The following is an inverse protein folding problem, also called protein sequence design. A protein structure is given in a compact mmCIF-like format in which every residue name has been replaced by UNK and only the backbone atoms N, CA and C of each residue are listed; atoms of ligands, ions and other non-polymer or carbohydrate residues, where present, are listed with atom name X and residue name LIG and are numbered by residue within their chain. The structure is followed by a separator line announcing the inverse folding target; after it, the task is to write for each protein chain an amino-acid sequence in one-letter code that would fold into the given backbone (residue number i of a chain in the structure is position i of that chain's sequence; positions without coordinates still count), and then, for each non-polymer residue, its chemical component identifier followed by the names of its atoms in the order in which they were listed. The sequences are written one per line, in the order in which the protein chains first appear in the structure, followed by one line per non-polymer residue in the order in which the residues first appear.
data_IF_124949564979
#
_entry.id   IF_124949564979
#
_cell.length_a   1.000
_cell.length_b   1.000
_cell.length_c   1.000
_cell.angle_alpha   90.00
_cell.angle_beta   90.00
_cell.angle_gamma   90.00
#
_symmetry.space_group_name_H-M   'P 1'
#
loop_
_entity.id
_entity.type
_entity.pdbx_description
1 polymer ?
#
# COMPACT_ATOMS: atom_id res chain seq x y z
N UNK A 1 -21.23 18.14 -16.59
CA UNK A 1 -19.82 17.97 -16.08
C UNK A 1 -18.89 17.36 -17.36
N UNK A 2 -17.97 18.34 -17.94
CA UNK A 2 -17.56 17.90 -19.36
C UNK A 2 -16.84 16.69 -19.09
N UNK A 3 -16.50 15.54 -20.42
CA UNK A 3 -15.96 14.32 -20.70
C UNK A 3 -14.44 14.54 -19.94
N UNK A 4 -13.51 15.58 -19.45
CA UNK A 4 -12.28 15.35 -19.04
C UNK A 4 -12.64 15.23 -17.91
N UNK A 5 -13.44 15.79 -17.03
CA UNK A 5 -13.57 15.83 -15.39
C UNK A 5 -13.93 14.27 -14.96
N UNK A 6 -15.31 13.40 -16.22
CA UNK A 6 -15.18 12.29 -15.92
C UNK A 6 -13.90 11.40 -15.95
N UNK A 7 -13.05 11.54 -16.92
CA UNK A 7 -11.96 10.93 -17.35
C UNK A 7 -11.43 10.83 -15.91
N UNK A 8 -10.79 11.73 -15.53
CA UNK A 8 -10.03 12.16 -14.53
C UNK A 8 -10.85 11.71 -13.09
N UNK A 9 -11.90 12.10 -12.99
CA UNK A 9 -12.76 11.02 -12.09
C UNK A 9 -12.57 10.08 -11.78
N UNK A 10 -12.60 9.15 -13.26
CA UNK A 10 -12.20 7.67 -13.18
C UNK A 10 -11.32 7.14 -12.70
N UNK A 11 -10.27 7.67 -13.57
CA UNK A 11 -8.71 7.47 -13.08
C UNK A 11 -8.11 7.54 -11.75
N UNK A 12 -8.95 9.02 -11.42
CA UNK A 12 -8.20 9.01 -10.06
C UNK A 12 -8.93 7.78 -8.83
N UNK A 13 -9.52 7.67 -9.23
CA UNK A 13 -10.51 6.52 -8.52
C UNK A 13 -9.80 5.07 -8.53
N UNK A 14 -9.48 4.38 -9.96
CA UNK A 14 -9.29 3.27 -10.19
C UNK A 14 -7.28 3.81 -9.57
N UNK A 15 -6.19 4.92 -9.58
CA UNK A 15 -5.12 4.73 -9.24
C UNK A 15 -6.00 5.02 -7.71
N UNK A 16 -6.14 5.86 -6.60
CA UNK A 16 -6.61 5.33 -5.31
C UNK A 16 -6.82 4.25 -5.04
N UNK A 17 -7.75 3.49 -5.06
CA UNK A 17 -8.01 1.81 -5.06
C UNK A 17 -6.82 1.15 -5.25
N UNK A 18 -5.73 1.42 -6.19
CA UNK A 18 -4.61 0.49 -6.84
C UNK A 18 -3.91 1.07 -5.60
N UNK A 19 -3.31 2.20 -4.78
CA UNK A 19 -2.47 2.79 -4.41
C UNK A 19 -2.91 2.12 -2.85
N UNK A 20 -4.13 2.26 -2.19
CA UNK A 20 -4.92 1.66 -0.87
C UNK A 20 -4.85 0.54 -0.97
N UNK A 21 -4.68 -0.58 -1.95
CA UNK A 21 -4.72 -2.12 -1.80
C UNK A 21 -3.47 -2.21 -1.60
N UNK A 22 -2.58 -1.37 -2.60
CA UNK A 22 -0.97 -1.96 -2.44
C UNK A 22 -0.74 -1.59 -1.00
N UNK A 23 -1.02 -0.81 0.17
CA UNK A 23 -0.69 0.10 0.99
C UNK A 23 -1.25 -1.04 1.96
N UNK A 24 -2.52 -1.68 1.66
CA UNK A 24 -2.87 -2.48 3.17
C UNK A 24 -2.29 -3.86 3.08
N UNK A 25 -1.96 -4.55 1.36
CA UNK A 25 -1.34 -5.86 1.56
C UNK A 25 0.38 -5.37 1.81
N UNK A 26 1.02 -4.13 1.71
CA UNK A 26 2.21 -4.35 2.43
C UNK A 26 2.42 -3.66 3.52
N UNK A 27 1.12 -3.35 4.59
CA UNK A 27 1.32 -2.89 5.85
C UNK A 27 1.00 -4.56 6.16
N UNK A 28 0.25 -5.18 5.35
CA UNK A 28 0.11 -6.80 6.55
C UNK A 28 1.53 -7.78 6.42
N UNK A 29 1.62 -7.32 5.23
CA UNK A 29 3.12 -8.28 5.10
C UNK A 29 4.07 -7.61 5.84
N UNK A 30 4.77 -6.45 5.63
CA UNK A 30 5.65 -5.91 6.55
C UNK A 30 5.27 -6.34 8.40
N UNK A 31 4.60 -6.39 8.66
CA UNK A 31 4.02 -6.21 10.26
C UNK A 31 3.72 -7.45 10.63
N UNK A 32 3.75 -9.10 9.78
CA UNK A 32 3.58 -9.97 9.92
C UNK A 32 5.29 -10.33 9.87
N UNK A 33 6.09 -9.99 8.85
CA UNK A 33 7.33 -10.22 8.30
C UNK A 33 8.47 -9.49 9.84
N UNK A 34 7.92 -8.41 10.60
CA UNK A 34 8.80 -8.20 11.16
C UNK A 34 7.90 -8.57 12.57
N UNK A 35 7.28 -9.10 12.96
CA UNK A 35 6.93 -10.33 14.02
C UNK A 35 7.74 -11.54 13.74
N UNK A 36 7.39 -12.05 12.36
CA UNK A 36 8.31 -13.42 12.10
C UNK A 36 9.74 -13.70 12.39
N UNK A 37 10.17 -12.47 11.99
CA UNK A 37 11.58 -12.63 12.70
C UNK A 37 12.12 -11.66 13.77
N UNK A 38 11.48 -11.15 14.36
CA UNK A 38 11.59 -11.23 15.80
C UNK A 38 11.91 -12.63 16.55
N UNK A 39 10.70 -13.28 16.17
CA UNK A 39 10.54 -14.67 16.89
C UNK A 39 11.22 -15.20 16.49
N UNK A 40 11.68 -15.88 15.47
CA UNK A 40 12.73 -16.60 14.98
C UNK A 40 14.01 -15.94 15.85
N UNK A 41 14.49 -14.54 16.04
CA UNK A 41 15.69 -14.25 16.91
C UNK A 41 15.79 -14.75 18.12
N UNK A 42 14.21 -14.64 18.93
CA UNK A 42 14.24 -15.03 20.35
C UNK A 42 14.34 -16.26 20.75
N UNK A 43 13.44 -16.93 19.54
CA UNK A 43 13.79 -18.52 19.98
C UNK A 43 15.50 -19.12 19.39
N UNK A 44 16.15 -18.40 18.69
CA UNK A 44 17.48 -18.85 18.21
C UNK A 44 17.94 -18.44 19.68
N UNK A 45 18.00 -17.39 20.23
CA UNK A 45 18.76 -16.76 21.76
C UNK A 45 18.40 -17.45 22.66
N UNK A 46 17.16 -18.15 22.79
CA UNK A 46 16.67 -18.99 24.01
C UNK A 46 17.56 -21.05 23.85
N UNK A 47 17.00 -21.22 22.57
CA UNK A 47 18.04 -21.82 22.44
C UNK A 47 19.67 -22.37 22.48
N UNK A 48 20.11 -20.79 22.12
CA UNK A 48 21.52 -20.83 21.97
C UNK A 48 22.14 -21.00 23.17
N UNK A 49 20.85 -20.19 24.29
CA UNK A 49 20.81 -19.93 25.81
C UNK A 49 21.08 -21.33 26.46
N UNK A 50 21.20 -22.17 25.57
CA UNK A 50 20.72 -23.72 26.46
C UNK A 50 20.13 -24.03 27.91
N UNK A 51 19.01 -23.14 28.40
CA UNK A 51 18.27 -22.77 29.58
C UNK A 51 19.71 -22.68 30.94
N UNK A 52 20.68 -22.17 30.37
CA UNK A 52 21.53 -21.48 31.33
C UNK A 52 21.40 -20.28 31.57
N UNK A 53 21.33 -19.42 32.64
CA UNK A 53 21.78 -18.18 33.19
C UNK A 53 22.84 -17.62 31.60
N UNK A 54 21.69 -16.85 31.26
CA UNK A 54 21.79 -15.82 29.54
C UNK A 54 22.51 -14.74 30.05
N UNK A 55 23.49 -14.36 30.00
CA UNK A 55 23.97 -12.49 30.56
C UNK A 55 23.22 -11.76 29.54
N UNK A 56 22.38 -11.18 30.22
CA UNK A 56 21.60 -9.72 29.12
C UNK A 56 22.88 -9.25 27.93
N UNK A 57 24.03 -9.87 28.64
CA UNK A 57 24.86 -8.79 27.15
C UNK A 57 25.06 -9.67 25.78
N UNK A 58 25.37 -11.32 26.00
CA UNK A 58 25.15 -11.93 25.03
C UNK A 58 24.13 -12.00 24.36
N UNK A 59 22.92 -11.89 24.89
CA UNK A 59 21.68 -11.12 24.09
C UNK A 59 21.71 -10.08 23.53
N UNK A 60 22.30 -8.73 23.69
CA UNK A 60 22.62 -7.61 23.18
C UNK A 60 23.60 -8.04 21.91
N UNK A 61 24.55 -8.62 22.01
CA UNK A 61 25.18 -9.20 21.01
C UNK A 61 24.69 -10.06 19.37
N UNK A 62 23.23 -11.11 20.14
CA UNK A 62 23.29 -11.35 18.82
C UNK A 62 22.45 -11.08 18.10
N UNK A 63 21.90 -9.70 18.24
CA UNK A 63 20.78 -8.79 16.81
C UNK A 63 20.72 -7.66 17.66
N UNK A 64 21.20 -6.59 16.86
CA UNK A 64 20.59 -5.22 17.00
C UNK A 64 19.10 -4.71 16.97
N UNK A 65 18.57 -5.87 16.96
CA UNK A 65 17.18 -5.50 16.69
C UNK A 65 16.24 -5.99 17.78
N UNK A 66 16.81 -7.15 19.30
CA UNK A 66 16.19 -6.76 20.18
C UNK A 66 16.44 -6.39 21.26
N UNK A 67 15.89 -4.86 21.17
CA UNK A 67 16.95 -3.92 22.01
C UNK A 67 16.44 -4.13 23.54
N UNK A 68 15.26 -4.61 23.78
CA UNK A 68 14.73 -4.87 24.89
C UNK A 68 14.14 -6.35 25.36
N UNK A 69 14.83 -6.99 25.28
CA UNK A 69 14.71 -8.52 25.84
C UNK A 69 14.70 -9.02 27.45
N UNK A 70 13.71 -9.30 27.73
CA UNK A 70 13.91 -9.34 29.20
C UNK A 70 13.19 -10.69 29.84
N UNK A 71 14.09 -11.63 30.57
CA UNK A 71 13.88 -13.21 31.05
C UNK A 71 13.36 -13.12 32.45
N UNK A 72 12.53 -14.37 32.75
CA UNK A 72 12.11 -14.22 33.90
C UNK A 72 11.84 -15.10 34.38
N UNK A 73 11.71 -15.71 35.34
CA UNK A 73 11.49 -17.03 35.78
C UNK A 73 10.40 -16.90 36.80
N UNK A 74 8.76 -17.82 36.81
CA UNK A 74 8.35 -17.64 38.10
C UNK A 74 7.40 -18.86 38.04
N UNK A 75 7.02 -18.99 39.37
CA UNK A 75 6.29 -20.57 40.08
C UNK A 75 4.80 -20.43 39.37
N UNK A 76 4.01 -21.13 38.92
CA UNK A 76 2.70 -21.01 38.34
C UNK A 76 1.60 -21.11 39.10
N UNK A 77 1.08 -19.90 39.55
CA UNK A 77 -0.04 -19.18 40.14
C UNK A 77 0.44 -18.64 41.20
N UNK A 78 1.52 -18.22 41.47
CA UNK A 78 1.48 -16.79 42.27
C UNK A 78 1.23 -15.00 41.89
N UNK A 79 0.62 -14.66 42.35
CA UNK A 79 0.52 -13.35 42.55
C UNK A 79 1.02 -12.68 41.22
N UNK A 80 0.99 -13.22 40.44
CA UNK A 80 1.61 -12.37 38.88
C UNK A 80 0.76 -11.18 38.42
N UNK A 81 1.70 -10.43 37.78
CA UNK A 81 0.71 -8.86 37.23
C UNK A 81 1.07 -9.22 35.79
N UNK A 82 0.46 -7.99 35.17
CA UNK A 82 0.60 -7.98 33.72
C UNK A 82 1.18 -9.12 32.79
N UNK A 83 2.05 -9.49 31.72
CA UNK A 83 2.16 -10.43 31.45
C UNK A 83 2.91 -11.80 31.62
N UNK A 84 3.23 -11.60 32.76
CA UNK A 84 3.10 -12.84 33.78
C UNK A 84 1.62 -13.66 33.78
N UNK A 85 1.13 -12.97 34.16
CA UNK A 85 -0.37 -13.60 34.93
C UNK A 85 -1.04 -13.75 33.15
N UNK A 86 -1.33 -13.76 32.31
CA UNK A 86 -1.69 -13.67 30.52
C UNK A 86 -1.18 -14.86 30.31
N UNK A 87 0.27 -15.20 30.44
CA UNK A 87 0.90 -16.14 30.27
C UNK A 87 0.99 -17.27 30.95
N UNK A 88 0.75 -17.54 32.62
CA UNK A 88 0.51 -17.99 32.91
C UNK A 88 -0.85 -18.54 33.24
N UNK A 89 -1.90 -17.85 32.71
CA UNK A 89 -3.24 -18.28 32.75
C UNK A 89 -3.53 -19.11 31.33
N UNK A 90 -2.61 -18.68 30.35
CA UNK A 90 -3.04 -19.36 29.02
C UNK A 90 -2.09 -20.37 29.12
N UNK A 91 -1.07 -20.41 29.38
CA UNK A 91 -0.10 -22.00 30.05
C UNK A 91 -0.88 -23.02 30.34
N UNK A 92 -2.09 -22.75 31.64
CA UNK A 92 -2.72 -23.68 32.20
C UNK A 92 -4.01 -24.04 31.38
N UNK A 93 -4.28 -23.16 31.09
CA UNK A 93 -5.46 -23.68 29.32
C UNK A 93 -4.62 -24.40 28.72
N UNK A 94 -3.70 -24.64 27.93
CA UNK A 94 -3.22 -24.96 27.02
C UNK A 94 -2.38 -26.39 27.10
N UNK A 95 -2.78 -27.37 26.58
CA UNK A 95 -1.97 -29.13 26.48
C UNK A 95 -0.56 -28.54 26.66
N UNK A 96 -0.09 -27.77 26.04
CA UNK A 96 1.73 -27.97 25.23
C UNK A 96 2.42 -27.10 26.12
N UNK A 97 3.30 -27.79 27.12
CA UNK A 97 4.28 -27.00 27.87
C UNK A 97 5.14 -25.70 27.17
N UNK A 98 5.15 -25.26 25.77
CA UNK A 98 5.19 -23.94 25.41
C UNK A 98 4.11 -23.10 25.08
N UNK A 99 4.35 -21.64 25.08
CA UNK A 99 3.77 -20.91 24.63
C UNK A 99 4.37 -19.73 23.95
N UNK A 100 3.51 -19.08 22.57
CA UNK A 100 4.21 -18.02 21.74
C UNK A 100 3.18 -17.27 21.05
N UNK A 101 2.82 -15.89 21.89
CA UNK A 101 2.40 -15.42 21.03
C UNK A 101 2.59 -13.53 21.40
N UNK A 102 2.45 -12.71 20.75
CA UNK A 102 1.93 -11.92 20.79
C UNK A 102 0.71 -10.71 21.67
N UNK A 103 1.54 -10.51 22.83
CA UNK A 103 0.32 -9.55 24.10
C UNK A 103 0.46 -8.18 24.05
N UNK A 104 -0.79 -7.94 23.86
CA UNK A 104 -1.02 -6.67 23.92
C UNK A 104 -1.20 -6.33 25.56
N UNK A 105 -0.29 -5.08 26.09
CA UNK A 105 -0.52 -4.46 27.58
C UNK A 105 -1.34 -3.66 27.26
N UNK A 106 -2.09 -3.47 28.84
CA UNK A 106 -2.80 -1.96 29.21
C UNK A 106 -2.20 -1.05 28.33
N UNK A 107 -1.01 -0.59 28.23
CA UNK A 107 -0.63 0.67 27.84
C UNK A 107 -0.47 1.04 26.23
N UNK A 108 -0.97 -0.17 25.66
CA UNK A 108 -0.72 -0.36 24.35
C UNK A 108 0.43 -0.79 23.28
N UNK A 109 1.66 -1.45 24.71
CA UNK A 109 2.59 -2.41 24.16
C UNK A 109 2.51 -3.23 23.66
N UNK A 110 2.80 -3.76 22.73
CA UNK A 110 3.10 -5.08 21.58
C UNK A 110 4.30 -5.86 22.05
N UNK A 111 4.03 -7.05 23.30
CA UNK A 111 5.40 -7.79 23.49
C UNK A 111 5.20 -9.64 22.99
N UNK A 112 6.16 -9.47 22.19
CA UNK A 112 6.37 -10.23 22.23
C UNK A 112 6.60 -11.97 23.66
N UNK A 113 5.88 -12.44 24.10
CA UNK A 113 6.06 -13.85 24.99
C UNK A 113 5.97 -14.71 24.36
N UNK A 114 7.23 -15.49 24.77
CA UNK A 114 7.70 -16.51 24.57
C UNK A 114 7.93 -17.74 26.08
N UNK A 115 7.14 -18.87 26.05
CA UNK A 115 7.42 -19.20 27.64
C UNK A 115 7.51 -21.11 27.29
N UNK A 116 8.29 -21.42 27.82
CA UNK A 116 8.55 -22.60 28.56
C UNK A 116 8.47 -23.42 29.93
N UNK A 117 7.90 -24.22 30.42
CA UNK A 117 7.39 -25.05 31.74
C UNK A 117 9.22 -25.83 31.62
N UNK A 118 9.85 -25.33 32.81
CA UNK A 118 11.15 -25.43 32.84
C UNK A 118 11.35 -26.29 34.41
N UNK A 119 11.62 -28.00 34.52
CA UNK A 119 11.88 -28.29 36.01
C UNK A 119 12.96 -27.68 36.53
N UNK A 120 13.08 -27.55 37.82
CA UNK A 120 14.06 -27.25 38.60
C UNK A 120 15.41 -28.57 38.87
N UNK A 121 16.28 -29.29 38.76
CA UNK A 121 16.94 -30.51 38.77
C UNK A 121 17.13 -30.39 40.38
N UNK A 122 17.39 -29.63 41.27
CA UNK A 122 17.83 -30.00 42.48
C UNK A 122 16.17 -30.41 43.46
N UNK A 123 14.66 -29.18 43.12
CA UNK A 123 13.82 -29.68 44.14
C UNK A 123 12.60 -30.06 43.24
N UNK A 124 12.49 -30.34 41.87
CA UNK A 124 11.73 -31.12 40.75
C UNK A 124 10.61 -29.85 40.43
N UNK A 125 10.50 -28.45 41.05
CA UNK A 125 9.42 -27.64 40.69
C UNK A 125 9.76 -27.36 39.87
N UNK A 126 8.27 -26.58 39.10
CA UNK A 126 7.91 -26.49 37.66
C UNK A 126 7.89 -25.40 37.55
N UNK A 127 8.72 -24.36 36.80
CA UNK A 127 8.84 -23.16 36.50
C UNK A 127 8.61 -22.28 35.50
N UNK A 128 7.81 -21.10 35.27
CA UNK A 128 8.05 -20.90 34.09
C UNK A 128 8.68 -19.92 33.34
N UNK A 129 9.66 -20.24 32.69
CA UNK A 129 10.65 -19.33 32.13
C UNK A 129 10.00 -18.59 30.60
N UNK A 130 10.16 -17.56 30.63
CA UNK A 130 9.41 -16.09 30.22
C UNK A 130 10.93 -15.42 29.56
N UNK A 131 11.02 -15.40 28.37
CA UNK A 131 11.50 -14.43 27.55
C UNK A 131 10.19 -13.88 26.86
N UNK A 132 10.34 -12.07 27.09
CA UNK A 132 9.47 -11.04 26.68
C UNK A 132 10.15 -9.89 25.94
N UNK A 133 10.10 -9.59 24.75
CA UNK A 133 10.77 -8.60 23.46
C UNK A 133 9.65 -8.00 23.20
N UNK A 134 9.97 -6.54 23.21
CA UNK A 134 9.60 -5.30 22.81
C UNK A 134 9.81 -4.94 21.75
N UNK A 135 8.11 -5.06 20.80
CA UNK A 135 8.32 -5.17 19.47
C UNK A 135 8.37 -3.67 18.59
N UNK A 136 7.67 -2.75 19.78
CA UNK A 136 7.90 -1.19 19.47
C UNK A 136 9.03 -0.72 18.62
N UNK A 137 10.06 -0.42 18.66
CA UNK A 137 11.02 -0.23 17.86
C UNK A 137 11.26 -1.41 16.31
N UNK A 138 10.90 -2.62 16.24
CA UNK A 138 10.85 -3.25 15.39
C UNK A 138 9.89 -3.10 14.19
N UNK A 139 8.47 -2.74 14.78
CA UNK A 139 7.49 -2.04 14.11
C UNK A 139 7.53 -0.47 14.11
N UNK A 140 8.15 0.46 14.43
CA UNK A 140 8.66 1.50 13.93
C UNK A 140 10.09 1.51 12.81
N UNK A 141 10.52 0.76 12.84
CA UNK A 141 11.35 0.68 11.67
C UNK A 141 10.61 0.24 10.18
N UNK A 142 9.86 -0.91 10.92
CA UNK A 142 8.59 -1.30 9.62
C UNK A 142 7.91 -0.34 9.04
N UNK A 143 7.10 0.38 10.16
CA UNK A 143 6.23 1.72 9.60
C UNK A 143 7.23 2.58 8.80
N UNK A 144 8.38 3.00 8.98
CA UNK A 144 9.16 4.35 8.29
C UNK A 144 9.58 3.12 6.96
N UNK A 145 10.03 2.06 6.83
CA UNK A 145 10.27 1.11 5.28
C UNK A 145 8.51 1.68 4.40
N UNK A 146 7.94 0.89 5.31
CA UNK A 146 6.24 1.35 4.65
C UNK A 146 6.25 2.66 4.11
N UNK A 147 6.27 3.81 5.10
CA UNK A 147 5.93 5.19 4.75
C UNK A 147 7.04 5.86 3.49
N UNK A 148 8.03 5.29 3.56
CA UNK A 148 8.96 5.58 2.67
C UNK A 148 8.65 4.90 1.32
N UNK A 149 8.16 3.47 1.23
CA UNK A 149 8.01 2.88 0.03
C UNK A 149 6.71 3.55 -0.65
N UNK A 150 5.35 3.48 0.30
CA UNK A 150 4.14 4.27 0.02
C UNK A 150 4.64 5.63 -0.55
N UNK A 151 5.26 6.34 -0.15
CA UNK A 151 5.15 7.61 -0.71
C UNK A 151 6.11 7.80 -2.09
N UNK A 152 6.99 6.75 -2.16
CA UNK A 152 7.64 6.51 -3.83
C UNK A 152 7.00 5.84 -4.27
N UNK A 153 5.80 4.77 -4.05
CA UNK A 153 5.21 4.75 -5.09
C UNK A 153 3.83 5.33 -5.34
N UNK A 154 3.60 6.55 -4.63
CA UNK A 154 2.76 7.69 -4.71
C UNK A 154 3.23 8.59 -5.64
N UNK A 155 4.68 8.89 -5.42
CA UNK A 155 5.31 9.71 -6.07
C UNK A 155 5.55 9.15 -8.13
N UNK A 156 5.31 8.04 -8.39
CA UNK A 156 5.50 7.19 -9.24
C UNK A 156 3.67 7.80 -9.84
N UNK A 157 2.73 7.35 -8.87
CA UNK A 157 1.64 7.09 -9.62
C UNK A 157 1.31 8.60 -10.09
N UNK A 158 1.52 9.73 -8.87
CA UNK A 158 1.51 11.33 -9.40
C UNK A 158 1.76 11.63 -10.92
N UNK A 159 3.06 11.25 -11.20
CA UNK A 159 4.00 11.45 -11.90
C UNK A 159 2.97 10.67 -13.23
N UNK A 160 2.73 9.61 -13.47
CA UNK A 160 2.02 9.44 -14.54
C UNK A 160 0.62 9.45 -14.83
N UNK A 161 -0.03 10.22 -13.52
CA UNK A 161 -1.30 10.57 -13.59
C UNK A 161 -0.92 11.86 -14.10
N UNK A 162 -0.03 12.77 -14.17
CA UNK A 162 0.35 13.82 -15.07
C UNK A 162 0.38 13.72 -16.12
N UNK A 163 1.33 12.87 -16.42
CA UNK A 163 1.65 12.53 -18.06
C UNK A 163 0.64 12.33 -18.43
N UNK A 164 -0.37 11.07 -18.15
CA UNK A 164 -1.56 10.44 -18.94
C UNK A 164 -2.66 11.60 -19.01
N UNK A 165 -2.64 12.67 -18.11
CA UNK A 165 -3.30 13.72 -18.45
C UNK A 165 -2.93 14.65 -19.20
N UNK A 166 -1.93 14.85 -19.38
CA UNK A 166 -1.52 15.93 -20.68
C UNK A 166 -1.67 15.19 -22.13
N UNK A 167 -1.44 13.92 -22.03
CA UNK A 167 -1.30 12.89 -23.25
C UNK A 167 -2.89 12.99 -23.70
N UNK A 168 -4.08 12.94 -22.44
CA UNK A 168 -5.50 13.10 -23.58
C UNK A 168 -5.61 14.55 -23.52
N UNK A 169 -5.53 15.58 -23.17
CA UNK A 169 -5.90 16.73 -23.21
C UNK A 169 -5.22 16.81 -24.83
N UNK A 170 -4.03 16.88 -24.87
CA UNK A 170 -3.18 16.85 -26.57
C UNK A 170 -3.66 16.51 -27.30
N UNK A 171 -3.71 14.76 -27.49
CA UNK A 171 -3.91 13.80 -28.28
C UNK A 171 -5.55 13.30 -28.93
N UNK A 172 -6.52 13.81 -27.95
CA UNK A 172 -7.79 13.46 -27.64
C UNK A 172 -8.66 14.64 -28.17
N UNK A 173 -8.52 15.60 -26.74
CA UNK A 173 -9.57 16.23 -26.34
C UNK A 173 -9.54 17.86 -26.81
N UNK A 174 -8.51 17.65 -27.48
CA UNK A 174 -8.21 19.60 -27.92
C UNK A 174 -8.70 19.35 -29.37
N UNK A 175 -8.26 18.38 -30.38
CA UNK A 175 -8.43 18.02 -31.51
C UNK A 175 -10.13 17.88 -31.37
N UNK A 176 -10.92 16.83 -30.86
CA UNK A 176 -12.17 16.64 -30.37
C UNK A 176 -13.09 17.94 -30.56
N UNK A 177 -12.80 18.73 -29.30
CA UNK A 177 -13.28 20.17 -29.33
C UNK A 177 -12.95 21.10 -30.51
N UNK A 178 -11.99 21.28 -31.52
CA UNK A 178 -11.51 21.67 -32.33
C UNK A 178 -12.41 21.82 -33.64
N UNK A 179 -12.74 19.99 -33.80
CA UNK A 179 -13.49 19.42 -34.67
C UNK A 179 -15.00 19.99 -34.41
N UNK A 180 -15.55 19.79 -33.09
CA UNK A 180 -16.37 20.33 -33.04
C UNK A 180 -17.16 21.75 -33.20
N UNK A 181 -15.95 22.64 -32.68
CA UNK A 181 -16.08 24.18 -33.13
C UNK A 181 -16.75 24.17 -34.45
N UNK A 182 -15.53 23.54 -35.17
CA UNK A 182 -15.43 23.96 -36.86
C UNK A 182 -16.84 23.26 -37.23
N UNK A 183 -17.50 21.97 -36.68
CA UNK A 183 -18.69 21.21 -36.72
C UNK A 183 -20.14 22.88 -36.83
N UNK A 184 -20.08 23.22 -35.88
CA UNK A 184 -21.03 24.26 -35.12
C UNK A 184 -20.90 25.25 -36.10
N UNK A 185 -19.88 25.85 -36.38
CA UNK A 185 -19.51 27.14 -37.66
C UNK A 185 -20.07 26.34 -39.23
N UNK A 186 -20.19 25.35 -39.86
CA UNK A 186 -20.69 24.63 -40.68
C UNK A 186 -22.23 24.58 -40.36
N UNK A 187 -22.41 24.23 -39.34
CA UNK A 187 -23.74 24.11 -39.51
C UNK A 187 -24.43 25.50 -39.38
N UNK A 188 -23.82 26.90 -39.18
CA UNK A 188 -24.85 28.12 -39.52
C UNK A 188 -23.97 28.59 -41.17
N UNK A 189 -23.54 27.55 -41.85
CA UNK A 189 -23.11 28.07 -43.30
C UNK A 189 -22.04 28.67 -43.12
N UNK A 190 -20.93 29.31 -42.20
CA UNK A 190 -19.62 29.63 -41.62
C UNK A 190 -18.51 29.04 -42.16
N UNK A 191 -17.92 29.00 -43.59
CA UNK A 191 -17.30 28.16 -44.26
C UNK A 191 -15.62 28.93 -43.83
N UNK A 192 -15.91 30.17 -43.52
CA UNK A 192 -14.51 31.14 -43.18
C UNK A 192 -13.19 30.41 -42.32
N UNK A 193 -13.44 29.53 -41.40
CA UNK A 193 -12.70 28.38 -40.86
C UNK A 193 -11.67 27.95 -41.23
N UNK A 194 -10.27 27.83 -40.93
CA UNK A 194 -9.63 26.79 -41.83
C UNK A 194 -10.09 25.54 -41.34
N UNK A 195 -9.42 24.54 -42.62
CA UNK A 195 -10.40 23.39 -41.95
C UNK A 195 -9.03 22.50 -41.47
N UNK A 196 -9.70 22.03 -40.75
CA UNK A 196 -8.70 20.84 -39.54
C UNK A 196 -7.73 20.19 -40.40
N UNK A 197 -6.49 20.41 -39.42
CA UNK A 197 -5.48 20.31 -39.88
C UNK A 197 -4.75 18.74 -39.01
N UNK A 198 -5.12 17.65 -39.71
CA UNK A 198 -4.82 16.35 -38.75
C UNK A 198 -3.45 16.45 -39.00
N UNK A 199 -2.86 16.28 -37.26
CA UNK A 199 -1.50 16.42 -36.86
C UNK A 199 -0.98 14.84 -36.42
N UNK A 200 -2.11 14.07 -36.62
CA UNK A 200 -1.60 12.33 -36.16
C UNK A 200 -2.31 11.58 -37.57
N UNK A 201 -1.10 10.51 -37.42
CA UNK A 201 -2.01 9.70 -38.09
C UNK A 201 -2.54 8.13 -37.40
N UNK A 202 -3.56 8.28 -36.65
CA UNK A 202 -4.39 7.79 -36.02
C UNK A 202 -5.48 7.93 -35.93
N UNK A 203 -6.82 7.13 -35.68
CA UNK A 203 -8.17 7.16 -35.78
C UNK A 203 -8.80 8.93 -35.81
N UNK A 204 -8.27 10.06 -34.80
CA UNK A 204 -8.55 11.04 -34.91
C UNK A 204 -7.83 11.72 -35.95
N UNK A 205 -6.73 11.09 -36.65
CA UNK A 205 -6.29 11.80 -38.14
C UNK A 205 -7.44 11.03 -39.12
N UNK A 206 -7.70 10.16 -39.45
CA UNK A 206 -8.57 9.76 -39.90
C UNK A 206 -10.22 10.45 -39.46
N UNK A 207 -10.48 10.81 -38.76
CA UNK A 207 -12.05 11.05 -38.46
C UNK A 207 -12.03 12.91 -39.01
N UNK A 208 -10.77 13.59 -38.86
CA UNK A 208 -10.44 14.42 -39.04
C UNK A 208 -10.63 14.73 -41.33
N UNK A 209 -10.16 13.79 -41.38
CA UNK A 209 -10.25 13.51 -42.90
C UNK A 209 -11.36 13.28 -43.40
N UNK A 210 -11.72 12.89 -42.65
CA UNK A 210 -13.52 12.29 -42.92
C UNK A 210 -14.47 13.78 -43.30
N UNK A 211 -14.13 14.17 -41.68
CA UNK A 211 -14.92 15.72 -41.56
C UNK A 211 -14.72 16.88 -42.23
N UNK A 212 -13.04 17.27 -42.94
CA UNK A 212 -13.54 18.00 -43.78
C UNK A 212 -14.23 17.84 -45.24
N UNK A 213 -13.57 15.97 -45.51
CA UNK A 213 -14.38 15.52 -46.59
C UNK A 213 -16.04 15.93 -47.02
N UNK A 214 -16.70 16.09 -45.88
CA UNK A 214 -18.00 16.14 -45.34
C UNK A 214 -18.39 17.93 -45.49
N UNK A 215 -17.44 18.71 -44.58
CA UNK A 215 -17.51 20.25 -44.58
C UNK A 215 -17.36 20.31 -46.41
N UNK A 216 -16.43 19.55 -46.80
CA UNK A 216 -16.36 20.70 -48.47
C UNK A 216 -17.44 20.18 -49.16
N UNK A 217 -17.79 18.67 -49.19
CA UNK A 217 -19.36 18.47 -49.50
C UNK A 217 -20.64 19.35 -49.30
N UNK A 218 -20.72 19.55 -47.75
CA UNK A 218 -21.48 20.76 -47.49
C UNK A 218 -21.50 22.02 -48.00
N UNK A 219 -20.61 22.64 -48.23
CA UNK A 219 -20.17 24.06 -48.82
C UNK A 219 -20.47 24.00 -50.30
N UNK A 220 -19.93 22.89 -51.16
CA UNK A 220 -20.22 23.04 -52.45
C UNK A 220 -22.27 22.61 -52.45
N UNK A 221 -22.89 22.19 -51.74
CA UNK A 221 -24.27 22.25 -51.56
C UNK A 221 -24.79 23.07 -51.37
N UNK A 222 -24.51 23.73 -50.66
CA UNK A 222 -24.79 25.52 -50.23
C UNK A 222 -24.15 26.40 -51.23
N UNK A 223 -23.52 26.48 -51.78
CA UNK A 223 -22.85 27.21 -53.37
C UNK A 223 -23.88 26.85 -54.28
N UNK A 224 -24.33 25.85 -54.70
CA UNK A 224 -25.06 25.36 -55.69
C UNK A 224 -26.55 26.07 -55.83
N UNK A 225 -26.94 25.54 -54.42
CA UNK A 225 -28.70 26.48 -54.09
C UNK A 225 -28.62 27.80 -54.11
N UNK A 226 -27.82 28.67 -53.74
CA UNK A 226 -27.17 30.01 -53.67
C UNK A 226 -26.94 30.21 -54.98
N UNK A 227 -26.88 29.83 -55.91
CA UNK A 227 -26.29 30.16 -57.58
C UNK A 227 -27.39 29.64 -58.54
N UNK A 228 -28.01 28.77 -57.94
CA UNK A 228 -29.60 28.17 -58.44
C UNK A 228 -30.88 29.38 -58.98
N UNK A 229 -30.88 30.16 -58.24
CA UNK A 229 -31.70 31.40 -57.62
C UNK A 229 -30.63 32.67 -58.57
N UNK A 230 -30.26 32.23 -59.77
CA UNK A 230 -30.17 33.95 -60.80
C UNK A 230 -30.49 33.46 -62.23
#
# INVERSE_FOLDING_TARGET
MGLRLKFNLILLLVFAAGFATIGIVALRYLENQAIDDAQRATLVVLDAAGFSNLDPRVASGLGSRLVDMKIREFAPGSGLSGIEAQVSQKMKAGTSGQFNEVLTQPNGERRLAIARMIRTPDTGDVKIRLASVDLSPVLATANIALTTLMSSIGAVFLAVFVVLNLMLDRMIVRPVAEMARQADAVSIGDFSIPEFAPKMKDEIGVLGIAFNRMRRSTEEAIKLLKGGDM
#
